data_IF_554701341696
#
_entry.id   IF_554701341696
#
_cell.length_a   1.000
_cell.length_b   1.000
_cell.length_c   1.000
_cell.angle_alpha   90.00
_cell.angle_beta   90.00
_cell.angle_gamma   90.00
#
_symmetry.space_group_name_H-M   'P 1'
#
loop_
_entity.id
_entity.type
_entity.pdbx_description
1 polymer ?
#
# COMPACT_ATOMS: atom_id res chain seq x y z
N UNK A 1 -13.50 -16.73 2.87
CA UNK A 1 -12.98 -17.65 2.07
C UNK A 1 -11.50 -17.68 1.84
N UNK A 2 -11.12 -18.68 1.84
CA UNK A 2 -9.20 -18.47 1.79
C UNK A 2 -9.23 -18.73 0.28
N UNK A 3 -8.61 -18.46 -0.81
CA UNK A 3 -8.83 -17.77 -1.93
C UNK A 3 -7.04 -17.69 -2.39
N UNK A 4 -7.13 -18.17 -3.85
CA UNK A 4 -5.20 -17.88 -4.62
C UNK A 4 -5.65 -16.58 -4.56
N UNK A 5 -4.12 -16.27 -5.24
CA UNK A 5 -4.38 -13.92 -5.13
C UNK A 5 -4.83 -13.97 -6.55
N UNK A 6 -4.69 -14.71 -7.60
CA UNK A 6 -5.23 -13.96 -8.88
C UNK A 6 -7.08 -14.55 -8.53
N UNK A 7 -7.66 -14.86 -7.94
CA UNK A 7 -8.98 -15.62 -7.48
C UNK A 7 -9.29 -14.18 -6.68
N UNK A 8 -8.26 -13.36 -5.56
CA UNK A 8 -8.86 -13.14 -4.73
C UNK A 8 -8.97 -11.49 -5.25
N UNK A 9 -8.10 -11.21 -6.11
CA UNK A 9 -7.66 -10.07 -7.15
C UNK A 9 -8.97 -9.52 -8.14
N UNK A 10 -9.89 -10.79 -8.19
CA UNK A 10 -11.19 -10.64 -9.40
C UNK A 10 -11.63 -10.99 -8.38
N UNK A 11 -12.52 -11.34 -7.16
CA UNK A 11 -12.98 -11.35 -6.48
C UNK A 11 -13.29 -9.87 -5.85
N UNK A 12 -11.84 -8.82 -5.38
CA UNK A 12 -12.08 -7.39 -4.92
C UNK A 12 -12.11 -6.59 -6.13
N UNK A 13 -12.17 -6.85 -7.27
CA UNK A 13 -12.93 -6.08 -8.22
C UNK A 13 -14.15 -6.21 -8.21
N UNK A 14 -14.87 -7.47 -8.36
CA UNK A 14 -16.22 -7.94 -8.10
C UNK A 14 -17.20 -7.01 -7.04
N UNK A 15 -16.01 -6.89 -5.43
CA UNK A 15 -16.86 -6.39 -4.44
C UNK A 15 -16.66 -4.66 -4.72
N UNK A 16 -15.79 -4.77 -4.69
CA UNK A 16 -16.03 -2.81 -5.17
C UNK A 16 -16.84 -2.55 -6.73
N UNK A 17 -17.26 -3.41 -7.46
CA UNK A 17 -18.53 -2.85 -8.59
C UNK A 17 -19.38 -2.91 -7.73
N UNK A 18 -19.91 -4.45 -6.83
CA UNK A 18 -21.39 -4.74 -6.01
C UNK A 18 -21.57 -3.26 -5.14
N UNK A 19 -20.16 -2.33 -3.99
CA UNK A 19 -20.27 -1.85 -3.27
C UNK A 19 -20.30 0.06 -3.72
N UNK A 20 -20.18 -0.16 -5.05
CA UNK A 20 -20.19 1.37 -5.64
C UNK A 20 -21.50 2.24 -5.35
N UNK A 21 -22.66 1.80 -4.87
CA UNK A 21 -23.64 2.53 -4.72
C UNK A 21 -23.75 2.73 -3.15
N UNK A 22 -23.80 1.60 -2.57
CA UNK A 22 -23.89 1.59 -0.83
C UNK A 22 -23.20 0.39 -0.36
N UNK A 23 -22.36 1.14 0.24
CA UNK A 23 -21.93 0.11 1.64
C UNK A 23 -19.69 0.33 1.43
N UNK A 24 -19.21 -0.39 2.24
CA UNK A 24 -18.06 0.17 2.74
C UNK A 24 -16.81 -1.55 2.54
N UNK A 25 -15.71 -1.44 1.83
CA UNK A 25 -15.19 -2.75 2.04
C UNK A 25 -13.76 -2.41 3.07
N UNK A 26 -14.11 -3.08 3.96
CA UNK A 26 -12.84 -3.31 5.21
C UNK A 26 -12.01 -4.10 4.31
N UNK A 27 -10.79 -3.49 3.70
CA UNK A 27 -9.53 -4.35 3.49
C UNK A 27 -8.00 -4.51 4.81
N UNK A 28 -8.02 -5.59 5.09
CA UNK A 28 -7.03 -5.54 6.26
C UNK A 28 -5.71 -6.45 6.13
N UNK A 29 -4.34 -6.19 5.66
CA UNK A 29 -3.54 -6.80 5.11
C UNK A 29 -2.75 -6.91 6.79
N UNK A 30 -2.01 -8.23 7.32
CA UNK A 30 -1.52 -8.37 7.96
C UNK A 30 -0.17 -9.40 8.65
N UNK A 31 0.80 -9.59 8.85
CA UNK A 31 1.86 -10.36 8.97
C UNK A 31 1.06 -12.00 9.47
N UNK A 32 1.26 -12.82 8.26
CA UNK A 32 1.00 -14.08 8.84
C UNK A 32 1.67 -15.15 9.56
N UNK A 33 1.82 -15.00 10.86
CA UNK A 33 2.39 -15.67 11.61
C UNK A 33 2.56 -17.53 11.75
N UNK A 34 2.60 -18.29 11.38
CA UNK A 34 1.89 -19.54 11.36
C UNK A 34 2.25 -20.04 13.13
N UNK A 35 2.59 -19.47 13.72
CA UNK A 35 3.20 -19.98 15.03
C UNK A 35 1.93 -19.30 16.25
N UNK A 36 1.09 -18.19 15.68
CA UNK A 36 -0.06 -17.82 16.72
C UNK A 36 -0.63 -18.61 17.68
N UNK A 37 -0.89 -19.93 16.79
CA UNK A 37 -2.27 -20.71 17.89
C UNK A 37 -0.94 -21.82 19.04
N UNK A 38 -0.01 -21.98 18.13
CA UNK A 38 1.06 -22.90 18.85
C UNK A 38 2.02 -21.86 20.20
N UNK A 39 2.40 -20.80 19.73
CA UNK A 39 3.09 -20.12 20.59
C UNK A 39 2.00 -19.57 21.93
N UNK A 40 1.04 -19.15 21.91
CA UNK A 40 -0.14 -18.86 22.57
C UNK A 40 -0.58 -20.29 24.01
N UNK A 41 -0.43 -21.27 23.26
CA UNK A 41 -0.14 -22.67 24.16
C UNK A 41 0.75 -22.70 24.93
N UNK A 42 2.14 -22.54 24.09
CA UNK A 42 3.76 -22.71 24.48
C UNK A 42 4.09 -21.33 25.76
N UNK A 43 3.45 -20.29 25.52
CA UNK A 43 3.42 -19.11 25.91
C UNK A 43 2.57 -19.63 27.87
N UNK A 44 1.56 -19.97 27.55
CA UNK A 44 0.33 -20.69 28.66
C UNK A 44 1.36 -21.68 29.67
N UNK A 45 2.64 -22.54 29.10
CA UNK A 45 3.02 -23.68 29.76
C UNK A 45 4.54 -23.05 29.95
N UNK A 46 5.14 -22.10 29.57
CA UNK A 46 6.18 -21.01 30.26
C UNK A 46 6.34 -20.06 31.05
N UNK A 47 4.91 -19.45 31.50
CA UNK A 47 5.13 -18.55 32.30
C UNK A 47 4.78 -19.62 33.44
N UNK A 48 4.94 -21.00 33.46
CA UNK A 48 4.77 -21.68 34.98
C UNK A 48 6.40 -22.30 34.91
N UNK A 49 7.33 -21.58 34.06
CA UNK A 49 8.80 -22.46 34.07
C UNK A 49 9.96 -20.94 33.77
N UNK A 50 11.36 -21.90 34.17
CA UNK A 50 12.48 -21.55 34.85
C UNK A 50 13.03 -20.21 33.70
N UNK A 51 13.89 -19.09 34.65
CA UNK A 51 14.41 -18.09 33.44
C UNK A 51 14.99 -18.64 31.93
N UNK A 52 15.81 -19.94 31.51
CA UNK A 52 16.23 -20.22 30.71
C UNK A 52 15.46 -20.20 29.35
N UNK A 53 14.18 -20.51 30.07
CA UNK A 53 12.90 -20.21 28.37
C UNK A 53 12.61 -18.81 28.36
N UNK A 54 12.41 -17.81 28.92
CA UNK A 54 12.39 -16.39 29.11
C UNK A 54 13.83 -16.10 27.80
N UNK A 55 14.61 -16.70 28.62
CA UNK A 55 16.10 -16.20 27.48
C UNK A 55 16.17 -16.81 26.00
N UNK A 56 15.28 -18.00 26.11
CA UNK A 56 15.52 -18.49 24.91
C UNK A 56 13.98 -17.84 23.90
N UNK A 57 13.38 -17.22 24.26
CA UNK A 57 12.29 -16.43 23.74
C UNK A 57 12.51 -15.18 23.23
N UNK A 58 13.26 -14.87 24.01
CA UNK A 58 14.23 -13.13 23.63
C UNK A 58 15.30 -13.55 22.25
N UNK A 59 15.88 -14.91 22.28
CA UNK A 59 16.39 -15.17 21.37
C UNK A 59 16.27 -15.37 19.91
N UNK A 60 14.84 -16.40 19.74
CA UNK A 60 13.78 -16.31 19.06
C UNK A 60 13.67 -14.73 18.63
N UNK A 61 12.92 -13.78 19.18
CA UNK A 61 12.45 -12.73 19.11
C UNK A 61 13.26 -11.84 17.98
N UNK A 62 14.67 -11.99 18.79
CA UNK A 62 15.99 -11.63 17.83
C UNK A 62 16.04 -12.43 16.39
N UNK A 63 16.00 -13.24 16.44
CA UNK A 63 15.71 -14.26 15.11
C UNK A 63 14.78 -13.76 14.53
N UNK A 64 13.82 -13.57 14.82
CA UNK A 64 12.34 -13.19 13.65
C UNK A 64 12.97 -12.01 12.80
N UNK A 65 13.86 -11.16 13.09
CA UNK A 65 14.37 -10.15 11.51
C UNK A 65 15.34 -10.99 10.33
N UNK A 66 15.15 -12.07 10.34
CA UNK A 66 16.00 -12.49 9.59
C UNK A 66 14.37 -13.88 8.61
N UNK A 67 13.28 -14.04 9.32
CA UNK A 67 12.45 -14.18 8.64
C UNK A 67 11.57 -13.95 7.88
N UNK A 68 11.31 -14.59 6.60
CA UNK A 68 10.49 -13.75 5.78
C UNK A 68 8.94 -14.75 6.13
N UNK A 69 7.91 -13.89 6.23
CA UNK A 69 6.42 -13.82 6.92
C UNK A 69 5.92 -14.21 5.42
N UNK A 70 5.03 -14.56 5.48
CA UNK A 70 3.89 -14.35 4.68
C UNK A 70 3.01 -13.52 4.81
N UNK A 71 2.04 -12.80 4.27
CA UNK A 71 1.28 -11.55 4.39
C UNK A 71 -0.31 -11.81 4.10
N UNK A 72 -0.78 -12.16 5.10
CA UNK A 72 -2.48 -12.47 5.21
C UNK A 72 -3.33 -11.28 4.81
N UNK A 73 -3.77 -11.18 3.55
CA UNK A 73 -5.16 -9.82 2.81
C UNK A 73 -6.57 -10.59 3.04
N UNK A 74 -6.75 -9.81 3.62
CA UNK A 74 -8.74 -9.75 4.27
C UNK A 74 -9.51 -8.85 3.30
N UNK A 75 -10.71 -8.99 2.37
CA UNK A 75 -11.46 -7.99 2.19
C UNK A 75 -12.66 -8.38 3.04
N UNK A 76 -13.65 -7.15 3.28
CA UNK A 76 -14.85 -7.73 4.18
C UNK A 76 -15.55 -6.79 3.53
N UNK A 77 -16.96 -6.93 2.95
CA UNK A 77 -18.14 -6.33 3.51
C UNK A 77 -19.03 -7.06 4.21
N UNK A 78 -20.38 -6.25 4.69
CA UNK A 78 -21.22 -7.19 5.29
C UNK A 78 -21.91 -8.53 5.33
N UNK A 79 -21.74 -8.73 3.94
CA UNK A 79 -22.20 -10.00 3.13
C UNK A 79 -20.89 -11.08 3.14
N UNK A 80 -20.01 -10.47 2.43
CA UNK A 80 -19.36 -11.66 1.95
C UNK A 80 -17.69 -11.25 2.25
N UNK A 81 -16.94 -12.41 2.18
CA UNK A 81 -15.40 -12.09 2.99
C UNK A 81 -14.25 -12.95 2.06
N UNK A 82 -13.57 -12.64 1.65
CA UNK A 82 -12.58 -13.34 1.24
C UNK A 82 -11.28 -12.90 1.89
N UNK A 83 -10.34 -13.80 1.30
CA UNK A 83 -9.32 -13.53 2.25
C UNK A 83 -8.23 -14.33 1.11
N UNK A 84 -6.69 -14.10 1.08
CA UNK A 84 -5.62 -14.76 0.61
C UNK A 84 -3.98 -14.65 1.64
N UNK A 85 -3.49 -15.49 1.05
CA UNK A 85 -2.06 -15.54 1.45
C UNK A 85 -1.24 -15.59 0.60
N UNK A 86 -0.32 -14.78 0.76
CA UNK A 86 0.68 -13.83 0.01
C UNK A 86 1.80 -14.19 0.14
N UNK A 87 2.53 -15.29 -0.09
CA UNK A 87 3.95 -15.37 0.25
C UNK A 87 4.82 -14.35 -0.14
N UNK A 88 6.36 -14.62 0.38
CA UNK A 88 7.20 -13.55 0.17
C UNK A 88 7.76 -13.47 -0.93
N UNK A 89 7.73 -14.28 -2.03
CA UNK A 89 8.05 -14.42 -2.73
C UNK A 89 7.29 -13.90 -3.95
N UNK A 90 5.79 -13.52 -4.20
CA UNK A 90 5.03 -13.52 -5.35
C UNK A 90 4.86 -12.11 -4.47
N UNK A 91 5.16 -11.21 -3.41
CA UNK A 91 4.41 -10.11 -2.69
C UNK A 91 4.73 -9.08 -3.36
N UNK A 92 5.58 -8.84 -4.68
CA UNK A 92 6.00 -7.80 -5.28
C UNK A 92 4.85 -7.81 -6.73
N UNK A 93 4.76 -8.85 -6.71
CA UNK A 93 3.61 -9.05 -8.27
C UNK A 93 2.42 -8.76 -7.35
N UNK A 94 2.19 -9.49 -6.50
CA UNK A 94 0.51 -9.22 -5.72
C UNK A 94 0.43 -7.75 -5.58
N UNK A 95 1.41 -7.14 -5.03
CA UNK A 95 1.32 -5.68 -4.77
C UNK A 95 1.40 -4.30 -5.79
N UNK A 96 1.99 -4.93 -7.06
CA UNK A 96 1.22 -4.08 -8.45
C UNK A 96 0.39 -4.24 -8.74
N UNK A 97 -0.14 -5.29 -9.02
CA UNK A 97 -1.36 -6.04 -9.46
C UNK A 97 -2.79 -5.48 -8.31
N UNK A 98 -2.20 -5.54 -6.86
CA UNK A 98 -3.40 -4.96 -6.05
C UNK A 98 -3.49 -2.95 -5.81
N UNK A 99 -2.29 -2.60 -5.90
CA UNK A 99 -2.35 -0.97 -6.03
C UNK A 99 -2.93 -0.58 -7.41
N UNK A 100 -2.60 -1.35 -8.59
CA UNK A 100 -3.33 -0.86 -10.21
C UNK A 100 -4.93 -1.03 -9.96
N UNK A 101 -5.27 -2.50 -8.77
CA UNK A 101 -6.58 -2.22 -8.62
C UNK A 101 -7.17 -1.71 -8.00
N UNK A 102 -6.91 -1.03 -6.76
CA UNK A 102 -7.31 0.07 -6.27
C UNK A 102 -7.51 1.86 -6.37
N UNK A 103 -6.49 2.03 -7.36
CA UNK A 103 -6.18 3.18 -8.12
C UNK A 103 -7.07 2.92 -9.32
N UNK A 104 -7.90 1.78 -9.73
CA UNK A 104 -9.18 2.22 -10.89
C UNK A 104 -10.20 1.81 -9.98
N UNK A 105 -10.72 1.51 -8.85
CA UNK A 105 -11.51 1.58 -8.20
C UNK A 105 -11.51 2.63 -7.04
N UNK A 106 -10.88 3.00 -6.35
CA UNK A 106 -10.89 4.15 -5.42
C UNK A 106 -11.23 5.94 -6.70
N UNK A 107 -11.32 5.51 -7.24
CA UNK A 107 -11.81 7.01 -8.26
C UNK A 107 -12.88 8.16 -7.71
N UNK A 108 -13.67 7.84 -7.08
CA UNK A 108 -14.48 8.61 -6.21
C UNK A 108 -13.99 9.85 -5.06
N UNK A 109 -13.17 9.57 -5.12
CA UNK A 109 -12.20 10.80 -3.85
C UNK A 109 -12.28 12.14 -4.27
N UNK A 110 -12.75 12.93 -3.55
CA UNK A 110 -12.05 14.12 -3.67
C UNK A 110 -10.87 14.64 -3.91
N UNK A 111 -10.35 15.48 -4.87
CA UNK A 111 -9.50 15.48 -5.70
C UNK A 111 -8.63 16.82 -4.42
N UNK A 112 -7.44 16.46 -4.07
CA UNK A 112 -6.96 17.57 -3.28
C UNK A 112 -6.83 18.67 -3.74
N UNK A 113 -7.65 20.00 -3.35
CA UNK A 113 -7.31 21.29 -3.77
C UNK A 113 -6.35 21.76 -3.71
N UNK A 114 -5.65 21.68 -1.79
CA UNK A 114 -4.49 22.37 -2.17
C UNK A 114 -3.63 21.97 -2.93
N UNK A 115 -3.31 20.60 -3.06
CA UNK A 115 -1.91 20.18 -3.79
C UNK A 115 -2.31 20.78 -4.97
N UNK A 116 -3.95 20.73 -5.66
CA UNK A 116 -4.00 21.34 -7.05
C UNK A 116 -3.39 22.99 -7.17
N UNK A 117 -3.79 23.51 -6.32
CA UNK A 117 -3.24 24.96 -5.72
C UNK A 117 -2.22 25.22 -5.99
N UNK A 118 -1.39 24.13 -5.16
CA UNK A 118 0.22 24.62 -5.40
C UNK A 118 0.99 23.94 -6.56
N UNK A 119 0.53 22.99 -7.14
CA UNK A 119 1.09 22.97 -8.29
C UNK A 119 0.52 23.76 -9.55
N UNK A 120 -0.61 24.79 -9.24
CA UNK A 120 -0.92 25.34 -10.39
C UNK A 120 -0.22 26.53 -10.19
N UNK A 121 0.28 26.95 -8.91
CA UNK A 121 1.14 28.06 -8.57
C UNK A 121 2.63 28.04 -8.91
N UNK A 122 3.32 26.37 -8.93
CA UNK A 122 4.88 26.53 -9.11
C UNK A 122 4.46 26.60 -10.94
N UNK A 123 3.65 25.95 -11.78
CA UNK A 123 3.53 26.56 -13.13
C UNK A 123 3.30 27.22 -13.84
N UNK A 124 2.41 28.28 -12.89
CA UNK A 124 2.16 29.74 -13.36
C UNK A 124 3.74 30.54 -12.85
N UNK A 125 4.69 29.99 -11.99
CA UNK A 125 6.05 30.64 -11.80
C UNK A 125 7.07 30.39 -12.68
N UNK A 126 6.77 28.76 -13.07
CA UNK A 126 8.09 28.40 -14.30
C UNK A 126 7.55 29.07 -15.60
N UNK A 127 6.32 29.47 -16.39
CA UNK A 127 5.73 29.76 -17.18
C UNK A 127 6.29 31.39 -17.35
N UNK A 128 5.64 32.08 -15.87
CA UNK A 128 7.02 33.57 -15.83
C UNK A 128 7.97 33.54 -15.97
N UNK A 129 8.86 32.46 -15.55
CA UNK A 129 10.55 32.73 -15.56
C UNK A 129 10.83 32.32 -16.71
N UNK A 130 9.98 31.53 -17.49
CA UNK A 130 10.83 31.29 -19.46
C UNK A 130 10.14 32.47 -19.73
N UNK A 131 9.03 33.45 -19.41
CA UNK A 131 8.83 34.58 -20.55
C UNK A 131 9.47 35.16 -20.07
N UNK A 132 10.37 35.92 -18.89
CA UNK A 132 11.21 36.49 -18.84
C UNK A 132 12.51 36.36 -19.61
N UNK A 133 12.72 34.96 -19.49
CA UNK A 133 14.11 34.46 -20.43
C UNK A 133 13.77 34.97 -21.92
N UNK A 134 13.00 34.54 -22.25
CA UNK A 134 12.59 34.61 -23.77
C UNK A 134 12.52 36.26 -24.20
N UNK A 135 12.26 37.27 -23.52
CA UNK A 135 11.85 38.55 -23.55
C UNK A 135 13.49 39.19 -23.56
N UNK A 136 14.77 39.02 -22.41
CA UNK A 136 16.21 39.17 -22.66
C UNK A 136 17.00 38.77 -23.89
N UNK A 137 16.11 37.96 -24.69
CA UNK A 137 16.96 37.01 -25.50
C UNK A 137 16.67 37.92 -27.29
N UNK A 138 15.26 38.52 -26.90
CA UNK A 138 15.14 39.57 -27.99
C UNK A 138 15.24 40.60 -28.43
N UNK A 139 15.54 41.22 -27.18
CA UNK A 139 16.52 42.76 -26.77
C UNK A 139 17.90 42.59 -26.97
N UNK A 140 18.57 41.57 -27.16
CA UNK A 140 20.05 41.34 -27.43
C UNK A 140 20.26 40.89 -28.84
N UNK A 141 19.55 41.21 -29.45
CA UNK A 141 20.11 40.57 -31.25
C UNK A 141 20.35 41.93 -31.58
N UNK A 142 21.59 42.26 -31.52
CA UNK A 142 21.67 44.27 -31.98
C UNK A 142 21.45 44.59 -33.44
N UNK A 143 20.40 45.54 -33.88
CA UNK A 143 20.25 45.79 -35.25
C UNK A 143 21.45 46.62 -35.72
N UNK A 144 22.21 45.34 -36.51
CA UNK A 144 24.24 46.24 -37.42
C UNK A 144 22.62 46.96 -38.30
N UNK A 145 23.92 48.54 -38.44
CA UNK A 145 23.61 49.42 -39.28
C UNK A 145 23.60 49.20 -40.62
N UNK A 146 22.82 50.28 -40.84
CA UNK A 146 23.79 50.77 -42.88
C UNK A 146 24.98 51.67 -42.61
#
# INVERSE_FOLDING_TARGET
>A
MLLSNDEFLTALAELFTATKDAGSVSLTVKRYDYQGVKQERQKKRARRGNDEEAMKLLIDRMSLDEKEYATLVRAATDKKKISTLVTPADLDVFLARYHGLLLINLDSIKKNDRLRRKKAAIKRSMAKKMKSKKGQQREKTPKSAA
#
